data_IF_583167685147
#
_entry.id   IF_583167685147
#
_cell.length_a   1.000
_cell.length_b   1.000
_cell.length_c   1.000
_cell.angle_alpha   90.00
_cell.angle_beta   90.00
_cell.angle_gamma   90.00
#
_symmetry.space_group_name_H-M   'P 1'
#
loop_
_entity.id
_entity.type
_entity.pdbx_description
1 polymer ?
#
# COMPACT_ATOMS: atom_id res chain seq x y z
N UNK A 1 38.49 4.28 15.47
CA UNK A 1 37.03 4.61 15.77
C UNK A 1 36.90 5.27 14.59
N UNK A 2 36.16 4.30 13.54
CA UNK A 2 35.43 4.49 12.34
C UNK A 2 34.00 3.69 12.39
N UNK A 3 33.11 3.97 11.94
CA UNK A 3 31.76 3.32 12.26
C UNK A 3 31.97 3.78 10.76
N UNK A 4 32.05 2.41 9.50
CA UNK A 4 31.88 2.17 8.22
C UNK A 4 30.26 2.19 8.32
N UNK A 5 29.61 3.32 8.13
CA UNK A 5 28.11 3.07 8.13
C UNK A 5 28.10 2.85 6.14
N UNK A 6 27.97 1.29 6.04
CA UNK A 6 27.27 1.14 5.01
C UNK A 6 26.01 2.27 4.51
N UNK A 7 26.54 2.91 3.83
CA UNK A 7 25.89 3.23 2.41
C UNK A 7 25.08 2.03 1.72
N UNK A 8 23.88 1.71 2.28
CA UNK A 8 23.72 0.78 1.43
C UNK A 8 22.39 1.60 0.61
N UNK A 9 22.22 2.53 -0.11
CA UNK A 9 21.85 3.17 -1.29
C UNK A 9 20.10 2.82 -1.08
N UNK A 10 19.44 3.88 0.14
CA UNK A 10 18.26 3.46 0.46
C UNK A 10 17.73 4.11 -0.64
N UNK A 11 17.05 3.80 -1.59
CA UNK A 11 16.67 4.67 -2.93
C UNK A 11 15.31 4.70 -1.79
N UNK A 12 15.10 6.21 -1.05
CA UNK A 12 13.45 6.01 -0.76
C UNK A 12 12.73 5.79 -1.47
N UNK A 13 11.77 4.28 -1.92
CA UNK A 13 10.92 4.41 -2.19
C UNK A 13 9.48 4.84 -2.39
N UNK A 14 9.29 5.66 -2.86
CA UNK A 14 7.79 6.02 -1.89
C UNK A 14 6.64 5.19 -2.88
N UNK A 15 5.60 4.51 -2.21
CA UNK A 15 4.77 4.14 -2.69
C UNK A 15 3.24 4.91 -2.55
N UNK A 16 2.17 4.97 -3.25
CA UNK A 16 0.74 5.08 -3.28
C UNK A 16 0.17 4.15 -2.77
N UNK A 17 -0.32 4.53 -1.62
CA UNK A 17 -1.53 3.40 -0.81
C UNK A 17 -2.49 4.55 -0.59
N UNK A 18 -3.87 3.66 -0.65
CA UNK A 18 -5.52 3.84 -0.69
C UNK A 18 -5.65 3.88 1.18
N UNK A 19 -6.33 4.97 1.28
CA UNK A 19 -6.77 4.81 3.00
C UNK A 19 -7.98 5.21 2.87
N UNK A 20 -8.95 4.45 4.04
CA UNK A 20 -10.07 5.07 4.00
C UNK A 20 -10.43 5.63 5.01
N UNK A 21 -11.28 6.75 4.91
CA UNK A 21 -11.67 7.72 6.18
C UNK A 21 -10.65 8.54 6.74
N UNK A 22 -9.76 9.15 5.53
CA UNK A 22 -8.36 10.04 5.76
C UNK A 22 -8.63 10.88 6.94
N UNK A 23 -8.24 11.41 7.82
CA UNK A 23 -8.05 12.71 8.98
C UNK A 23 -9.47 12.19 10.04
N UNK A 24 -9.50 11.01 9.98
CA UNK A 24 -10.90 10.64 11.06
C UNK A 24 -10.18 9.34 12.06
N UNK A 25 -10.91 9.24 13.43
CA UNK A 25 -10.60 8.26 14.04
C UNK A 25 -10.92 6.63 13.69
N UNK A 26 -11.37 6.46 12.57
CA UNK A 26 -11.42 5.50 11.41
C UNK A 26 -10.76 4.98 10.14
N UNK A 27 -9.34 5.61 10.65
CA UNK A 27 -8.48 5.87 9.63
C UNK A 27 -7.53 4.63 9.13
N UNK A 28 -7.88 4.21 7.87
CA UNK A 28 -7.51 2.44 7.81
C UNK A 28 -7.17 2.40 6.30
N UNK A 29 -5.81 1.43 6.57
CA UNK A 29 -5.07 1.42 5.01
C UNK A 29 -5.96 0.48 4.36
N UNK A 30 -6.50 0.72 3.14
CA UNK A 30 -7.23 -0.16 2.41
C UNK A 30 -6.85 -1.21 1.78
N UNK A 31 -6.70 -2.57 2.74
CA UNK A 31 -6.35 -3.70 2.16
C UNK A 31 -7.43 -4.68 1.25
N UNK A 32 -6.72 -5.39 0.01
CA UNK A 32 -7.59 -5.88 -0.38
C UNK A 32 -7.42 -7.67 0.19
N UNK A 33 -8.89 -8.37 0.52
CA UNK A 33 -8.76 -9.95 0.31
C UNK A 33 -8.67 -10.70 -0.83
N UNK A 34 -7.90 -10.95 -1.01
CA UNK A 34 -8.09 -12.55 -2.27
C UNK A 34 -9.35 -13.49 -2.09
N UNK A 35 -10.25 -13.43 -2.37
CA UNK A 35 -11.24 -14.40 -2.81
C UNK A 35 -11.40 -15.58 -2.55
N UNK A 36 -10.23 -16.10 -3.29
CA UNK A 36 -9.71 -17.36 -2.97
C UNK A 36 -8.84 -18.00 -2.08
N UNK A 37 -8.20 -17.21 -1.50
CA UNK A 37 -7.08 -17.50 -0.22
C UNK A 37 -7.52 -17.11 1.18
N UNK A 38 -8.70 -15.98 0.62
CA UNK A 38 -8.61 -15.06 1.93
C UNK A 38 -7.61 -13.91 2.79
N UNK A 39 -6.68 -14.19 1.78
CA UNK A 39 -5.51 -13.59 2.10
C UNK A 39 -5.51 -12.45 2.17
N UNK A 40 -5.34 -10.97 3.13
CA UNK A 40 -5.66 -9.67 2.90
C UNK A 40 -4.04 -9.21 2.82
N UNK A 41 -3.86 -7.75 1.83
CA UNK A 41 -2.89 -7.62 1.48
C UNK A 41 -2.99 -6.12 0.97
N UNK A 42 -2.18 -5.40 1.24
CA UNK A 42 -2.27 -3.54 1.22
C UNK A 42 -1.46 -3.35 -0.09
N UNK A 43 -2.44 -3.32 -0.87
CA UNK A 43 -1.68 -2.54 -2.46
C UNK A 43 -0.86 -1.38 -2.43
N UNK A 44 0.25 -1.18 -3.12
CA UNK A 44 1.26 -0.43 -3.22
C UNK A 44 1.11 -0.06 -4.56
N UNK A 45 1.05 1.41 -4.75
CA UNK A 45 1.06 1.55 -6.45
C UNK A 45 2.64 2.40 -6.36
N UNK A 46 3.26 2.27 -7.52
CA UNK A 46 4.33 4.00 -8.07
C UNK A 46 4.01 5.04 -7.92
N UNK A 47 2.41 5.17 -8.55
CA UNK A 47 1.93 6.27 -8.82
C UNK A 47 0.77 6.28 -8.42
N UNK A 48 0.28 8.14 -8.33
CA UNK A 48 -1.40 8.15 -7.82
C UNK A 48 -2.63 7.95 -8.90
N UNK A 49 -1.74 7.94 -9.94
CA UNK A 49 -2.70 7.90 -11.68
C UNK A 49 -3.16 6.49 -11.27
N UNK A 50 -2.53 5.37 -11.37
CA UNK A 50 -2.37 3.60 -11.17
C UNK A 50 -3.07 3.84 -9.98
N UNK A 51 -3.17 3.95 -8.57
CA UNK A 51 -3.88 3.95 -7.41
C UNK A 51 -5.38 4.29 -7.65
N UNK A 52 -5.25 5.37 -8.37
CA UNK A 52 -6.92 5.53 -8.68
C UNK A 52 -7.46 5.15 -9.78
N UNK A 53 -6.98 4.79 -11.18
CA UNK A 53 -6.99 3.82 -11.73
C UNK A 53 -7.51 2.44 -11.40
N UNK A 54 -6.86 1.90 -10.43
CA UNK A 54 -7.24 0.87 -9.68
C UNK A 54 -8.41 0.75 -9.13
N UNK A 55 -8.19 1.49 -8.05
CA UNK A 55 -9.56 2.14 -7.31
C UNK A 55 -10.96 2.63 -8.13
N UNK A 56 -11.26 2.85 -9.50
CA UNK A 56 -12.24 2.87 -9.78
C UNK A 56 -12.86 1.97 -10.49
N UNK A 57 -11.31 0.86 -10.70
CA UNK A 57 -12.28 -0.65 -10.81
C UNK A 57 -13.06 -1.19 -9.72
N UNK A 58 -12.90 -0.85 -8.64
CA UNK A 58 -13.24 -1.43 -7.49
C UNK A 58 -14.56 -1.79 -7.29
N UNK A 59 -15.18 -2.63 -7.18
CA UNK A 59 -16.72 -3.03 -6.92
C UNK A 59 -17.31 -2.13 -5.92
N UNK A 60 -18.02 -0.71 -6.20
CA UNK A 60 -19.19 -0.23 -5.42
C UNK A 60 -19.27 0.13 -4.07
N UNK A 61 -19.57 -1.44 -4.01
CA UNK A 61 -19.63 -2.27 -2.40
C UNK A 61 -18.33 -1.69 -1.39
N UNK A 62 -17.57 -1.80 -2.35
CA UNK A 62 -16.26 -1.34 -1.12
C UNK A 62 -15.86 0.22 -1.13
N UNK A 63 -16.86 1.06 -1.39
CA UNK A 63 -17.29 2.34 -1.32
C UNK A 63 -17.59 3.09 -0.10
N UNK A 64 -17.67 2.88 1.16
CA UNK A 64 -18.54 3.09 2.24
C UNK A 64 -18.03 4.29 2.87
N UNK A 65 -17.48 5.25 2.51
CA UNK A 65 -16.52 6.50 3.38
C UNK A 65 -15.59 7.26 2.13
N UNK A 66 -15.07 8.03 2.76
CA UNK A 66 -13.98 8.99 2.28
C UNK A 66 -12.68 7.78 1.43
N UNK A 67 -11.88 8.13 0.65
CA UNK A 67 -11.00 7.29 0.04
C UNK A 67 -10.00 8.62 -0.36
N UNK A 68 -8.87 8.19 0.00
CA UNK A 68 -7.48 9.23 -0.46
C UNK A 68 -6.20 8.86 -0.72
N UNK A 69 -6.09 8.99 -1.83
CA UNK A 69 -4.21 8.28 -1.91
C UNK A 69 -2.93 8.98 -1.59
N UNK A 70 -2.58 8.29 -0.51
CA UNK A 70 -1.12 8.96 0.04
C UNK A 70 -0.20 8.27 -0.24
N UNK A 71 0.85 8.90 -0.26
CA UNK A 71 2.08 8.49 -0.69
C UNK A 71 3.02 8.10 0.71
N UNK A 72 3.52 6.91 0.79
CA UNK A 72 4.26 6.67 2.11
C UNK A 72 5.71 5.81 1.49
N UNK A 73 6.47 6.38 2.53
CA UNK A 73 7.84 5.18 2.33
C UNK A 73 7.67 3.83 2.65
N UNK A 74 8.44 3.20 1.64
CA UNK A 74 8.39 1.87 1.92
C UNK A 74 9.21 1.04 2.90
N UNK A 75 9.51 1.61 3.88
CA UNK A 75 10.09 1.27 5.19
C UNK A 75 8.73 1.26 6.33
N UNK A 76 8.15 2.74 6.08
CA UNK A 76 7.00 3.11 6.77
C UNK A 76 5.86 1.81 6.84
N UNK A 77 6.02 1.49 5.76
CA UNK A 77 4.56 0.96 4.92
C UNK A 77 5.16 -0.74 5.71
N UNK A 78 6.32 -1.10 4.87
CA UNK A 78 6.96 -2.59 5.47
C UNK A 78 6.56 -2.33 7.22
N UNK A 79 7.27 -1.73 7.57
CA UNK A 79 6.86 -1.60 9.17
C UNK A 79 5.08 -2.05 9.69
N UNK A 80 4.51 -1.07 9.33
CA UNK A 80 3.14 -1.20 9.27
C UNK A 80 2.36 -2.23 9.37
N UNK A 81 3.11 -3.13 7.97
CA UNK A 81 2.21 -4.59 7.29
C UNK A 81 2.86 -5.68 8.17
N UNK A 82 4.34 -5.36 8.79
CA UNK A 82 4.79 -6.75 9.33
C UNK A 82 4.51 -6.54 10.36
N UNK A 83 4.09 -5.52 11.28
CA UNK A 83 3.61 -5.32 12.68
C UNK A 83 1.98 -5.85 12.62
N UNK A 84 1.07 -6.08 11.53
CA UNK A 84 -0.14 -6.47 11.64
C UNK A 84 -0.46 -8.15 10.79
N UNK A 85 0.45 -8.20 10.54
CA UNK A 85 0.56 -9.68 9.51
C UNK A 85 0.58 -8.81 8.09
N UNK A 86 0.25 -8.03 7.69
CA UNK A 86 -0.39 -8.07 6.31
C UNK A 86 1.07 -7.99 5.22
N UNK A 87 0.62 -8.59 4.08
CA UNK A 87 1.51 -8.57 3.10
C UNK A 87 1.03 -7.25 1.78
N UNK A 88 2.28 -7.27 1.87
CA UNK A 88 2.94 -5.37 0.83
C UNK A 88 2.92 -6.11 -0.53
N UNK A 89 2.09 -5.87 -1.75
CA UNK A 89 2.08 -6.16 -3.16
C UNK A 89 2.23 -4.88 -4.20
N UNK A 90 2.60 -4.41 -4.67
CA UNK A 90 2.92 -3.42 -5.70
C UNK A 90 2.16 -4.15 -6.89
N UNK A 91 1.05 -3.09 -6.77
CA UNK A 91 0.11 -3.65 -8.13
C UNK A 91 0.05 -2.24 -8.83
N UNK A 92 -0.41 -2.50 -10.59
CA UNK A 92 -0.21 -1.86 -11.52
C UNK A 92 -2.28 -1.58 -11.58
N UNK A 93 -1.85 -0.17 -12.40
CA UNK A 93 -3.27 0.63 -12.68
C UNK A 93 -5.00 -0.29 -12.65
N UNK A 94 -4.34 -1.94 -13.28
CA UNK A 94 -5.09 -3.19 -13.59
C UNK A 94 -5.61 -3.82 -11.96
N UNK A 95 -4.94 -3.52 -11.08
CA UNK A 95 -4.71 -4.41 -9.82
C UNK A 95 -3.95 -5.73 -9.80
N UNK A 96 -3.18 -5.73 -11.06
CA UNK A 96 -1.84 -6.58 -11.64
C UNK A 96 -1.10 -6.95 -10.74
N UNK A 97 -0.61 -7.57 -9.46
CA UNK A 97 -0.01 -7.85 -8.56
C UNK A 97 1.81 -7.72 -9.51
N UNK A 98 2.59 -6.64 -9.45
CA UNK A 98 3.71 -6.40 -10.18
C UNK A 98 5.11 -7.30 -9.16
N UNK A 99 4.84 -7.05 -8.16
CA UNK A 99 6.11 -7.35 -7.08
C UNK A 99 5.45 -7.19 -5.46
N UNK A 100 5.96 -8.06 -5.23
CA UNK A 100 5.45 -8.69 -3.48
C UNK A 100 6.96 -8.02 -3.41
N UNK A 101 6.78 -6.95 -1.81
CA UNK A 101 7.23 -5.76 -1.45
C UNK A 101 7.81 -6.36 0.25
N UNK A 102 7.36 -7.39 1.04
CA UNK A 102 7.42 -8.40 2.40
C UNK A 102 8.15 -8.82 2.62
#
# INVERSE_FOLDING_TARGET
MENQFEDSETAENWYYIIIQDPNTQTEQFVGFSDGKTKEKFLPAFKTKEEARTCFALMPKDLFNGKYDTQAVIEDDLLAVANENGHKIYLLDEKGTILKYLN
#
